data_IF_389607523661
#
_entry.id   IF_389607523661
#
_cell.length_a   1.000
_cell.length_b   1.000
_cell.length_c   1.000
_cell.angle_alpha   90.00
_cell.angle_beta   90.00
_cell.angle_gamma   90.00
#
_symmetry.space_group_name_H-M   'P 1'
#
loop_
_entity.id
_entity.type
_entity.pdbx_description
1 polymer ?
#
# COMPACT_ATOMS: atom_id res chain seq x y z
N UNK A 1 8.19 3.77 18.06
CA UNK A 1 7.09 3.31 17.71
C UNK A 1 6.82 2.23 18.27
N UNK A 2 5.56 2.23 18.55
CA UNK A 2 4.62 1.47 19.31
C UNK A 2 4.50 -0.69 18.39
N UNK A 3 4.93 -1.38 18.74
CA UNK A 3 5.32 -2.21 18.22
C UNK A 3 4.01 -2.99 17.98
N UNK A 4 3.23 -3.30 18.05
CA UNK A 4 1.66 -2.96 18.11
C UNK A 4 0.70 -2.51 16.83
N UNK A 5 1.23 -1.38 16.81
CA UNK A 5 0.55 -0.50 15.71
C UNK A 5 1.37 -1.11 14.78
N UNK A 6 2.69 -1.22 14.70
CA UNK A 6 3.19 -1.68 13.39
C UNK A 6 2.78 -2.89 12.77
N UNK A 7 2.60 -4.04 13.48
CA UNK A 7 2.38 -5.13 13.63
C UNK A 7 1.01 -4.78 12.77
N UNK A 8 0.12 -4.59 12.98
CA UNK A 8 -1.39 -4.22 12.80
C UNK A 8 -1.39 -3.71 11.15
N UNK A 9 -0.29 -2.72 10.83
CA UNK A 9 0.06 -2.12 9.53
C UNK A 9 0.50 -2.93 8.81
N UNK A 10 1.39 -3.85 9.25
CA UNK A 10 2.10 -4.90 8.61
C UNK A 10 0.95 -6.16 7.63
N UNK A 11 0.52 -6.34 8.69
CA UNK A 11 -0.68 -7.16 8.53
C UNK A 11 -1.80 -6.94 7.57
N UNK A 12 -2.10 -5.75 7.34
CA UNK A 12 -3.10 -5.09 6.57
C UNK A 12 -2.47 -5.13 4.67
N UNK A 13 -1.56 -4.69 5.08
CA UNK A 13 -0.18 -4.38 4.02
C UNK A 13 -0.39 -5.85 3.23
N UNK A 14 -0.30 -6.97 4.08
CA UNK A 14 0.38 -7.84 3.77
C UNK A 14 -1.00 -8.37 3.36
N UNK A 15 -2.42 -8.44 3.33
CA UNK A 15 -3.71 -8.83 3.31
C UNK A 15 -4.16 -7.77 1.60
N UNK A 16 -3.66 -6.62 1.63
CA UNK A 16 -4.07 -5.64 0.33
C UNK A 16 -3.18 -6.18 -0.70
N UNK A 17 -1.90 -6.53 -0.39
CA UNK A 17 -1.15 -6.71 -1.79
C UNK A 17 -1.67 -8.30 -2.12
N UNK A 18 -1.77 -8.91 -0.98
CA UNK A 18 -2.32 -10.55 -1.39
C UNK A 18 -3.81 -10.21 -2.62
N UNK A 19 -4.55 -9.34 -2.38
CA UNK A 19 -5.42 -9.20 -2.63
C UNK A 19 -5.52 -8.46 -4.37
N UNK A 20 -4.24 -7.63 -4.37
CA UNK A 20 -3.89 -7.22 -5.75
C UNK A 20 -3.23 -7.93 -6.38
N UNK A 21 -2.42 -9.02 -5.57
CA UNK A 21 -1.75 -10.20 -6.86
C UNK A 21 -2.94 -11.37 -7.23
N UNK A 22 -4.20 -11.42 -6.25
CA UNK A 22 -5.32 -12.11 -6.72
C UNK A 22 -6.21 -11.26 -7.90
N UNK A 23 -6.61 -10.09 -7.93
CA UNK A 23 -7.06 -9.29 -8.61
C UNK A 23 -6.35 -9.18 -10.09
N UNK A 24 -4.97 -9.02 -9.72
CA UNK A 24 -3.83 -9.54 -11.27
C UNK A 24 -4.27 -10.73 -11.81
N UNK A 25 -3.94 -11.99 -11.02
CA UNK A 25 -4.16 -13.16 -11.40
C UNK A 25 -5.50 -14.02 -12.13
N UNK A 26 -6.65 -13.26 -11.72
CA UNK A 26 -7.87 -14.01 -12.21
C UNK A 26 -7.92 -12.41 -13.14
N UNK A 27 -8.29 -13.23 -14.68
CA UNK A 27 -8.36 -12.33 -15.69
C UNK A 27 -9.86 -12.33 -15.49
N UNK A 28 -10.92 -13.33 -15.03
CA UNK A 28 -12.26 -13.46 -15.23
C UNK A 28 -13.35 -12.36 -14.33
N UNK A 29 -12.20 -11.71 -13.45
CA UNK A 29 -12.75 -10.92 -12.69
C UNK A 29 -14.32 -9.85 -12.98
N UNK A 30 -15.22 -9.77 -12.70
CA UNK A 30 -15.37 -8.85 -13.17
C UNK A 30 -15.48 -7.30 -12.54
N UNK A 31 -15.36 -5.81 -13.34
CA UNK A 31 -14.69 -4.91 -13.06
C UNK A 31 -13.42 -4.87 -13.14
N UNK A 32 -12.49 -5.79 -12.91
CA UNK A 32 -11.26 -6.03 -12.80
C UNK A 32 -10.50 -4.62 -12.29
N UNK A 33 -10.39 -3.88 -13.36
CA UNK A 33 -9.84 -2.55 -12.93
C UNK A 33 -10.36 -1.90 -11.92
N UNK A 34 -11.62 -1.92 -11.66
CA UNK A 34 -12.45 -0.54 -10.87
C UNK A 34 -11.82 -1.25 -9.14
N UNK A 35 -11.67 -2.34 -9.01
CA UNK A 35 -11.57 -3.42 -8.20
C UNK A 35 -9.80 -3.30 -7.74
N UNK A 36 -9.03 -3.33 -8.93
CA UNK A 36 -7.22 -3.31 -8.58
C UNK A 36 -7.10 -1.60 -8.43
N UNK A 37 -8.32 -0.67 -9.05
CA UNK A 37 -7.72 0.76 -8.34
C UNK A 37 -8.29 0.97 -7.11
N UNK A 38 -9.13 0.35 -6.52
CA UNK A 38 -9.78 0.39 -5.48
C UNK A 38 -9.09 -0.17 -4.42
N UNK A 39 -8.15 -1.32 -4.32
CA UNK A 39 -7.55 -2.21 -3.28
C UNK A 39 -6.13 -1.34 -3.75
N UNK A 40 -5.34 -0.58 -4.73
CA UNK A 40 -4.12 0.03 -4.71
C UNK A 40 -4.28 1.08 -4.02
N UNK A 41 -5.42 1.78 -4.30
CA UNK A 41 -5.63 3.08 -3.68
C UNK A 41 -5.49 2.74 -1.97
N UNK A 42 -6.06 1.62 -1.59
CA UNK A 42 -6.42 1.15 0.02
C UNK A 42 -4.91 1.20 -0.14
N UNK A 43 -4.07 0.37 -0.24
CA UNK A 43 -2.70 -0.04 -0.17
C UNK A 43 -1.84 1.09 -0.28
N UNK A 44 -1.93 2.06 -0.94
CA UNK A 44 -1.27 3.62 -1.36
C UNK A 44 -1.38 4.54 0.09
N UNK A 45 -2.69 4.26 0.32
CA UNK A 45 -2.66 5.06 1.70
C UNK A 45 -2.12 4.53 2.79
N UNK A 46 -2.49 3.06 3.22
CA UNK A 46 -2.01 2.01 4.31
C UNK A 46 -0.08 2.41 4.41
N UNK A 47 0.18 2.14 2.74
CA UNK A 47 1.74 2.41 2.74
C UNK A 47 2.77 3.54 3.50
N UNK A 48 1.58 4.62 3.18
CA UNK A 48 1.92 6.11 3.68
C UNK A 48 1.77 6.59 5.03
N UNK A 49 1.25 5.96 5.70
CA UNK A 49 0.86 5.74 7.39
C UNK A 49 1.95 5.06 7.76
N UNK A 50 2.68 3.67 7.06
CA UNK A 50 3.74 2.97 7.87
C UNK A 50 5.00 4.08 7.49
N UNK A 51 4.87 4.59 6.09
CA UNK A 51 6.21 6.07 6.31
C UNK A 51 6.05 7.04 7.43
N UNK A 52 4.63 7.54 7.56
CA UNK A 52 4.90 8.77 8.83
C UNK A 52 5.12 8.22 10.00
N UNK A 53 4.37 6.45 10.32
CA UNK A 53 4.74 6.31 11.47
C UNK A 53 6.50 5.66 11.58
N UNK A 54 7.36 5.99 10.58
CA UNK A 54 8.59 5.37 10.52
C UNK A 54 9.61 6.68 10.17
N UNK A 55 8.71 8.10 10.11
CA UNK A 55 9.44 9.14 10.30
C UNK A 55 9.88 9.18 9.03
N UNK A 56 9.20 9.32 7.76
CA UNK A 56 9.61 9.18 6.35
C UNK A 56 9.14 9.90 6.19
N UNK A 57 9.38 11.20 4.96
CA UNK A 57 8.70 12.14 4.40
C UNK A 57 8.00 11.28 3.16
N UNK A 58 6.78 11.81 2.97
CA UNK A 58 5.89 11.21 2.00
C UNK A 58 5.13 12.68 1.28
N UNK A 59 4.70 12.47 0.21
CA UNK A 59 4.40 13.49 -0.87
C UNK A 59 2.73 13.65 -0.41
N UNK A 60 2.32 14.23 0.76
CA UNK A 60 1.01 14.83 0.80
C UNK A 60 0.12 15.13 0.07
N UNK A 61 0.35 14.92 -1.62
CA UNK A 61 -0.56 15.01 -2.53
C UNK A 61 -2.02 13.95 -1.78
N UNK A 62 -3.13 14.36 -1.91
CA UNK A 62 -4.44 13.96 -1.60
C UNK A 62 -4.78 12.65 -2.62
N UNK A 63 -4.35 11.70 -2.20
CA UNK A 63 -5.38 10.73 -2.33
C UNK A 63 -6.83 10.62 -2.36
N UNK A 64 -7.23 11.27 -3.80
CA UNK A 64 -8.39 11.93 -3.80
C UNK A 64 -9.38 10.42 -4.56
N UNK A 65 -10.48 9.73 -3.90
CA UNK A 65 -10.97 8.45 -4.39
C UNK A 65 -10.52 8.08 -5.76
N UNK A 66 -9.64 7.13 -6.20
CA UNK A 66 -9.89 6.85 -7.52
C UNK A 66 -7.98 7.43 -8.19
N UNK A 67 -7.38 8.31 -7.18
CA UNK A 67 -5.80 8.43 -7.71
C UNK A 67 -4.96 7.41 -6.87
N UNK A 68 -4.51 7.34 -7.67
CA UNK A 68 -2.63 6.25 -6.72
C UNK A 68 -1.72 7.05 -6.57
N UNK A 69 -0.72 6.57 -6.30
CA UNK A 69 0.74 6.56 -5.91
C UNK A 69 0.88 6.83 -7.58
N UNK A 70 1.94 7.48 -7.82
CA UNK A 70 2.55 7.25 -9.10
C UNK A 70 3.60 5.91 -8.93
N UNK A 71 3.77 4.82 -9.82
CA UNK A 71 4.34 3.75 -9.70
C UNK A 71 5.99 4.03 -9.19
N UNK A 72 6.77 4.69 -9.85
CA UNK A 72 8.06 5.14 -8.45
C UNK A 72 7.84 5.47 -7.10
N UNK A 73 6.98 6.24 -6.75
CA UNK A 73 6.62 6.88 -5.21
C UNK A 73 6.25 5.87 -4.77
N UNK A 74 5.63 4.79 -5.09
CA UNK A 74 5.09 3.70 -4.39
C UNK A 74 6.03 2.70 -3.90
N UNK A 75 6.81 2.60 -5.28
CA UNK A 75 8.18 1.71 -5.17
C UNK A 75 9.04 2.21 -4.20
N UNK A 76 9.39 3.89 -4.32
CA UNK A 76 10.43 4.02 -3.32
C UNK A 76 10.01 3.90 -1.71
N UNK A 77 9.10 4.02 -1.67
CA UNK A 77 7.99 4.07 0.03
C UNK A 77 8.40 2.21 0.26
N UNK A 78 8.14 1.94 -0.26
CA UNK A 78 8.40 0.15 -0.21
C UNK A 78 9.74 -0.44 -0.23
N UNK A 79 10.64 0.37 -1.09
CA UNK A 79 11.86 -0.05 -0.71
C UNK A 79 12.24 0.94 0.80
N UNK A 80 11.91 1.65 1.09
CA UNK A 80 12.53 2.46 2.67
C UNK A 80 12.02 1.71 3.50
N UNK A 81 10.95 0.93 3.58
CA UNK A 81 10.13 0.35 4.67
C UNK A 81 10.64 -0.87 4.67
N UNK A 82 11.45 -1.33 3.39
CA UNK A 82 12.12 -2.78 3.72
C UNK A 82 13.09 -2.53 4.13
N UNK A 83 14.05 -1.55 3.44
CA UNK A 83 15.27 -1.26 4.27
C UNK A 83 15.46 -1.05 6.35
N UNK A 84 14.25 -0.52 6.09
CA UNK A 84 13.97 -0.38 7.65
C UNK A 84 13.01 -1.54 8.42
N UNK A 85 13.29 -2.44 7.66
CA UNK A 85 13.05 -4.47 8.45
C UNK A 85 11.59 -4.30 8.43
N UNK A 86 10.57 -3.90 7.61
CA UNK A 86 9.03 -3.95 7.34
C UNK A 86 9.35 -5.14 6.22
N UNK A 87 8.40 -5.93 6.52
CA UNK A 87 8.05 -7.18 6.12
C UNK A 87 6.41 -7.11 5.70
N UNK A 88 5.97 -7.42 4.37
CA UNK A 88 4.49 -7.45 4.11
C UNK A 88 4.39 -8.69 2.88
#
# INVERSE_FOLDING_TARGET
MDPLATLALQVRLSELATELRRIESDPRLFARAHHYLAVQGAYDALLREACRLTGLAVEDAPLRAGLRARDEERFREELELSERGWSW
#
